data_IF_076683545029
#
_entry.id   IF_076683545029
#
_cell.length_a   1.000
_cell.length_b   1.000
_cell.length_c   1.000
_cell.angle_alpha   90.00
_cell.angle_beta   90.00
_cell.angle_gamma   90.00
#
_symmetry.space_group_name_H-M   'P 1'
#
loop_
_entity.id
_entity.type
_entity.pdbx_description
1 polymer ?
#
# COMPACT_ATOMS: atom_id res chain seq x y z
N UNK A 1 -2.15 -10.32 -12.92
CA UNK A 1 -0.98 -9.65 -12.06
C UNK A 1 0.77 -9.60 -12.09
N UNK A 2 1.37 -9.80 -13.03
CA UNK A 2 2.37 -10.06 -13.95
C UNK A 2 3.87 -9.77 -13.19
N UNK A 3 3.80 -8.88 -12.10
CA UNK A 3 4.70 -8.86 -10.95
C UNK A 3 4.75 -7.84 -9.89
N UNK A 4 5.08 -7.96 -9.06
CA UNK A 4 4.90 -7.29 -7.47
C UNK A 4 6.48 -6.69 -7.73
N UNK A 5 6.52 -5.54 -7.00
CA UNK A 5 8.12 -4.85 -7.23
C UNK A 5 7.78 -4.15 -5.45
N UNK A 6 8.98 -4.66 -4.68
CA UNK A 6 9.35 -4.09 -3.46
C UNK A 6 10.68 -3.70 -3.21
N UNK A 7 10.72 -3.11 -2.20
CA UNK A 7 11.84 -2.44 -1.34
C UNK A 7 12.93 -4.45 -0.49
N UNK A 8 13.61 -3.38 0.11
CA UNK A 8 14.12 -4.85 0.74
C UNK A 8 14.41 -5.12 1.77
N UNK A 9 13.04 -4.50 2.46
CA UNK A 9 12.64 -4.75 3.84
C UNK A 9 12.71 -5.81 4.62
N UNK A 10 12.44 -6.40 5.71
CA UNK A 10 13.03 -7.79 6.29
C UNK A 10 11.63 -8.68 5.87
N UNK A 11 10.29 -8.29 6.05
CA UNK A 11 9.22 -8.53 5.71
C UNK A 11 8.83 -8.83 4.05
N UNK A 12 9.59 -8.16 3.08
CA UNK A 12 9.64 -8.43 2.07
C UNK A 12 10.37 -9.81 1.05
N UNK A 13 11.58 -9.40 2.27
CA UNK A 13 12.36 -11.15 2.02
C UNK A 13 12.30 -12.06 2.31
N UNK A 14 10.92 -12.30 2.78
CA UNK A 14 10.36 -13.25 3.48
C UNK A 14 10.05 -14.04 2.42
N UNK A 15 10.37 -15.62 2.71
CA UNK A 15 10.32 -16.67 1.93
C UNK A 15 8.61 -16.92 1.37
N UNK A 16 7.49 -16.70 3.00
CA UNK A 16 6.69 -16.80 2.87
C UNK A 16 5.61 -15.64 2.13
N UNK A 17 6.36 -14.16 1.64
CA UNK A 17 5.48 -13.27 0.70
C UNK A 17 5.87 -13.50 -0.96
N UNK A 18 7.24 -13.96 -0.66
CA UNK A 18 7.36 -14.45 -1.87
C UNK A 18 6.37 -15.70 -2.66
N UNK A 19 6.24 -16.38 -1.66
CA UNK A 19 5.50 -17.93 -1.94
C UNK A 19 4.09 -17.18 -2.38
N UNK A 20 3.89 -16.39 -1.38
CA UNK A 20 2.67 -16.02 -1.95
C UNK A 20 2.28 -15.09 -3.21
N UNK A 21 2.85 -14.52 -3.31
CA UNK A 21 2.78 -13.95 -4.89
C UNK A 21 3.06 -14.89 -6.20
N UNK A 22 3.93 -15.65 -6.02
CA UNK A 22 3.81 -17.10 -6.52
C UNK A 22 2.61 -17.97 -6.85
N UNK A 23 2.06 -17.94 -5.98
CA UNK A 23 1.21 -18.66 -5.86
C UNK A 23 0.00 -17.84 -6.54
N UNK A 24 -0.37 -16.75 -6.34
CA UNK A 24 -1.64 -15.58 -7.01
C UNK A 24 -1.00 -15.53 -8.45
N UNK A 25 -0.04 -16.37 -8.78
CA UNK A 25 0.64 -16.18 -10.48
C UNK A 25 1.72 -14.94 -11.18
N UNK A 26 1.81 -14.68 -9.86
CA UNK A 26 2.78 -13.37 -9.97
C UNK A 26 4.55 -13.33 -9.97
N UNK A 27 5.06 -12.45 -10.04
CA UNK A 27 6.86 -12.79 -10.31
C UNK A 27 7.03 -11.59 -8.97
N UNK A 28 7.52 -11.83 -7.61
CA UNK A 28 8.25 -11.20 -6.74
C UNK A 28 9.67 -10.43 -7.26
N UNK A 29 9.60 -8.91 -7.40
CA UNK A 29 10.88 -8.37 -7.74
C UNK A 29 11.31 -7.29 -6.79
N UNK A 30 12.96 -7.36 -6.02
CA UNK A 30 12.91 -6.58 -5.61
C UNK A 30 14.21 -5.16 -5.72
N UNK A 31 13.86 -3.97 -5.62
CA UNK A 31 14.70 -3.02 -5.70
C UNK A 31 16.04 -3.22 -5.74
N UNK A 32 16.92 -3.09 -6.44
CA UNK A 32 18.42 -2.97 -6.25
C UNK A 32 18.70 -2.30 -5.01
N UNK A 33 19.46 -3.18 -4.11
CA UNK A 33 20.74 -2.29 -3.09
C UNK A 33 20.55 -0.58 -3.29
N UNK A 34 20.56 0.17 -2.47
CA UNK A 34 21.17 1.55 -2.53
C UNK A 34 19.95 2.73 -3.82
N UNK A 35 19.12 2.02 -4.06
CA UNK A 35 18.11 2.78 -5.12
C UNK A 35 16.64 3.42 -4.88
N UNK A 36 16.66 4.19 -3.84
CA UNK A 36 15.74 5.27 -2.75
C UNK A 36 14.45 5.30 -3.96
N UNK A 37 14.98 6.26 -5.03
CA UNK A 37 14.36 6.60 -5.83
C UNK A 37 13.52 5.29 -6.67
N UNK A 38 13.71 4.43 -6.49
CA UNK A 38 12.52 3.45 -7.01
C UNK A 38 11.35 3.26 -5.87
N UNK A 39 11.42 3.87 -4.96
CA UNK A 39 10.65 3.41 -3.39
C UNK A 39 9.59 4.91 -3.27
N UNK A 40 10.15 5.81 -4.19
CA UNK A 40 9.25 7.26 -3.74
C UNK A 40 7.78 7.29 -4.06
N UNK A 41 7.18 6.88 -4.80
CA UNK A 41 5.81 6.69 -4.96
C UNK A 41 5.48 6.07 -3.22
N UNK A 42 6.04 4.94 -3.01
CA UNK A 42 5.41 3.76 -2.03
C UNK A 42 5.53 5.06 -0.36
N UNK A 43 6.94 5.84 -0.79
CA UNK A 43 7.15 6.70 0.37
C UNK A 43 6.17 7.87 0.72
N UNK A 44 6.02 8.39 -0.78
CA UNK A 44 4.72 9.52 -0.74
C UNK A 44 3.77 9.13 -0.23
N UNK A 45 3.17 7.63 -0.82
CA UNK A 45 1.78 7.68 -0.06
C UNK A 45 1.79 7.33 1.37
N UNK A 46 2.93 6.45 1.85
CA UNK A 46 3.17 6.22 2.96
C UNK A 46 3.31 7.93 4.08
N UNK A 47 3.99 9.09 3.74
CA UNK A 47 4.00 10.08 4.63
C UNK A 47 2.85 10.46 4.11
N UNK A 48 2.07 10.92 3.55
CA UNK A 48 0.70 11.93 3.51
C UNK A 48 -0.43 11.00 3.87
N UNK A 49 -0.39 9.48 4.22
CA UNK A 49 -1.45 8.71 4.48
C UNK A 49 -0.69 9.01 6.18
N UNK A 50 0.24 9.36 6.71
CA UNK A 50 0.66 9.46 8.39
C UNK A 50 0.05 11.13 8.61
N UNK A 51 0.60 11.71 7.55
CA UNK A 51 -0.04 13.43 8.01
C UNK A 51 -1.46 13.42 7.53
N UNK A 52 -2.17 12.99 6.83
CA UNK A 52 -3.91 13.31 6.59
C UNK A 52 -4.30 12.78 7.50
N UNK A 53 -3.89 11.86 7.91
CA UNK A 53 -5.33 10.58 8.49
C UNK A 53 -4.29 9.85 9.66
N UNK A 54 -3.56 9.49 9.86
CA UNK A 54 -3.17 8.75 11.08
C UNK A 54 -2.57 9.48 12.09
N UNK A 55 -2.52 10.44 11.97
CA UNK A 55 -1.83 11.24 13.17
C UNK A 55 -2.69 12.77 12.47
N UNK A 56 -3.68 13.27 11.73
CA UNK A 56 -4.04 13.80 11.85
C UNK A 56 -5.43 14.52 13.28
N UNK A 57 -5.95 13.74 13.29
CA UNK A 57 -6.70 13.72 14.48
C UNK A 57 -6.63 12.53 15.55
N UNK A 58 -7.34 12.76 16.74
CA UNK A 58 -7.14 11.55 17.79
C UNK A 58 -8.91 11.31 17.49
N UNK A 59 -8.63 9.61 17.21
CA UNK A 59 -9.34 8.61 17.21
C UNK A 59 -10.61 7.65 18.18
N UNK A 60 -11.75 8.01 18.82
CA UNK A 60 -12.35 7.38 19.46
C UNK A 60 -12.33 5.73 19.85
N UNK A 61 -12.07 5.30 18.45
CA UNK A 61 -11.46 3.72 18.27
C UNK A 61 -10.70 2.97 16.94
N UNK A 62 -10.15 2.06 17.13
CA UNK A 62 -9.34 1.48 15.91
C UNK A 62 -10.64 1.11 14.47
N UNK A 63 -11.80 1.18 15.07
CA UNK A 63 -12.47 0.93 14.03
C UNK A 63 -12.56 2.46 12.89
N UNK A 64 -13.17 3.68 14.00
CA UNK A 64 -12.94 4.77 13.55
C UNK A 64 -11.86 4.97 12.82
N UNK A 65 -10.73 5.04 12.97
CA UNK A 65 -9.54 5.19 12.58
C UNK A 65 -9.48 3.95 10.98
N UNK A 66 -10.07 2.88 11.46
CA UNK A 66 -10.00 1.91 9.82
C UNK A 66 -10.63 2.53 8.82
N UNK A 67 -12.05 3.17 9.17
CA UNK A 67 -13.01 3.81 8.16
C UNK A 67 -12.18 4.86 7.36
N UNK A 68 -12.05 5.74 8.32
CA UNK A 68 -11.39 6.92 7.89
C UNK A 68 -9.89 6.91 7.16
N UNK A 69 -9.46 5.95 7.20
CA UNK A 69 -8.32 5.19 6.73
C UNK A 69 -8.70 4.70 4.86
N UNK A 70 -9.80 3.66 5.05
CA UNK A 70 -10.53 2.98 3.79
C UNK A 70 -11.23 4.22 2.88
N UNK A 71 -11.66 5.79 3.82
CA UNK A 71 -12.22 6.75 2.36
C UNK A 71 -10.82 7.50 2.16
N UNK A 72 -10.31 7.90 3.02
CA UNK A 72 -8.72 8.15 2.26
C UNK A 72 -8.11 7.45 1.09
N UNK A 73 -7.91 6.21 1.32
CA UNK A 73 -7.66 5.36 0.50
C UNK A 73 -8.21 5.67 -1.03
N UNK A 74 -9.66 5.90 -1.15
CA UNK A 74 -10.36 6.10 -2.19
C UNK A 74 -10.17 7.47 -2.61
N UNK A 75 -10.06 8.72 -1.90
CA UNK A 75 -9.55 9.77 -1.70
C UNK A 75 -8.23 9.85 -2.70
N UNK A 76 -7.39 9.69 -2.00
CA UNK A 76 -5.76 8.84 -2.76
C UNK A 76 -5.79 8.62 -4.59
N UNK A 77 -6.58 7.54 -4.29
CA UNK A 77 -6.69 6.85 -5.85
C UNK A 77 -7.21 7.62 -6.83
N UNK A 78 -8.81 7.76 -6.46
CA UNK A 78 -9.56 8.62 -7.20
C UNK A 78 -9.90 10.04 -7.71
N UNK A 79 -9.81 10.92 -6.44
CA UNK A 79 -9.67 12.32 -6.55
C UNK A 79 -8.26 13.07 -6.13
N UNK A 80 -7.25 12.67 -5.84
CA UNK A 80 -5.82 13.66 -5.29
C UNK A 80 -5.34 13.69 -6.65
N UNK A 81 -5.03 14.87 -7.40
CA UNK A 81 -4.07 15.08 -8.00
C UNK A 81 -3.07 14.73 -7.87
N UNK A 82 -2.03 13.65 -8.92
CA UNK A 82 -0.54 12.93 -8.77
C UNK A 82 0.28 13.84 -9.86
N UNK A 83 1.44 14.70 -9.15
CA UNK A 83 2.34 15.52 -10.41
C UNK A 83 2.54 13.98 -11.45
N UNK A 84 3.08 12.94 -10.39
CA UNK A 84 3.48 12.08 -11.28
C UNK A 84 2.39 11.38 -12.63
N UNK A 85 1.03 11.93 -12.78
CA UNK A 85 -0.04 11.36 -13.34
C UNK A 85 -0.25 12.62 -14.55
N UNK A 86 0.35 13.88 -14.49
CA UNK A 86 0.00 15.46 -15.05
C UNK A 86 -1.14 15.46 -14.19
N UNK A 87 -0.94 15.58 -13.51
CA UNK A 87 -1.98 16.16 -11.86
C UNK A 87 -3.39 15.95 -12.36
N UNK A 88 -3.25 14.52 -12.71
CA UNK A 88 -4.84 13.85 -12.93
C UNK A 88 -4.50 12.98 -11.46
N UNK A 89 -5.65 12.32 -11.04
CA UNK A 89 -6.07 11.21 -10.22
C UNK A 89 -5.08 9.43 -10.71
N UNK A 90 -4.79 9.15 -9.64
CA UNK A 90 -3.68 7.93 -10.30
C UNK A 90 -4.68 6.60 -10.69
N UNK A 91 -6.01 6.51 -10.57
CA UNK A 91 -6.96 5.80 -11.54
C UNK A 91 -6.36 6.49 -12.97
N UNK A 92 -6.57 7.03 -13.43
CA UNK A 92 -6.15 7.63 -14.55
C UNK A 92 -5.43 7.10 -15.82
N UNK A 93 -4.56 6.68 -14.68
CA UNK A 93 -3.30 5.67 -15.48
C UNK A 93 -3.81 4.29 -15.40
N UNK A 94 -5.01 4.06 -15.11
CA UNK A 94 -5.61 2.13 -15.00
C UNK A 94 -6.79 2.26 -15.72
N UNK A 95 -7.42 1.35 -16.97
CA UNK A 95 -8.60 1.04 -16.51
C UNK A 95 -9.49 0.37 -15.81
N UNK A 96 -8.65 -0.47 -14.65
CA UNK A 96 -9.31 -0.88 -13.75
C UNK A 96 -8.96 -0.79 -12.84
N UNK A 97 -9.92 -0.68 -11.68
CA UNK A 97 -10.22 -0.32 -10.12
C UNK A 97 -9.08 -1.04 -9.47
N UNK A 98 -7.96 -0.40 -9.46
CA UNK A 98 -6.86 -0.99 -8.71
C UNK A 98 -6.25 -0.46 -7.33
N UNK A 99 -6.73 -1.66 -6.48
CA UNK A 99 -6.32 -0.87 -4.81
C UNK A 99 -4.63 -2.14 -5.55
N UNK A 100 -3.54 -1.55 -5.65
CA UNK A 100 -2.07 -1.56 -5.09
C UNK A 100 -1.98 -2.24 -3.22
N UNK A 101 -2.84 -2.04 -2.83
CA UNK A 101 -3.09 -2.64 -1.33
C UNK A 101 -3.64 -3.61 -1.29
N UNK A 102 -3.26 -5.27 -1.09
CA UNK A 102 -4.00 -5.94 -1.19
C UNK A 102 -3.85 -5.92 0.50
N UNK A 103 -5.50 -5.85 0.72
CA UNK A 103 -6.07 -6.17 2.46
C UNK A 103 -5.85 -7.41 2.61
N UNK A 104 -4.52 -7.67 3.18
CA UNK A 104 -3.96 -8.76 4.14
C UNK A 104 -4.39 -8.86 5.60
N UNK A 105 -5.32 -8.32 5.90
CA UNK A 105 -5.64 -7.99 7.45
C UNK A 105 -6.59 -9.08 7.62
N UNK A 106 -5.60 -10.54 7.88
CA UNK A 106 -6.15 -11.61 8.61
C UNK A 106 -5.73 -11.52 9.89
N UNK A 107 -6.62 -10.89 11.27
CA UNK A 107 -5.90 -11.07 12.33
C UNK A 107 -5.81 -11.75 12.58
N UNK A 108 -4.52 -13.00 12.70
CA UNK A 108 -4.31 -13.88 13.85
C UNK A 108 -4.62 -13.10 14.93
N UNK A 109 -6.16 -13.77 15.69
CA UNK A 109 -6.86 -13.93 17.04
C UNK A 109 -5.93 -15.50 17.70
N UNK A 110 -4.37 -15.25 18.10
CA UNK A 110 -4.28 -16.75 18.93
C UNK A 110 -3.96 -15.47 20.55
N UNK A 111 -4.76 -15.79 20.79
CA UNK A 111 -4.85 -15.78 22.11
C UNK A 111 -5.68 -16.66 22.74
N UNK A 112 -4.90 -17.93 23.33
CA UNK A 112 -4.76 -18.76 25.16
C UNK A 112 -5.54 -19.76 24.39
N UNK A 113 -4.94 -20.98 24.02
CA UNK A 113 -5.57 -22.05 25.04
C UNK A 113 -4.10 -22.63 24.61
#
# INVERSE_FOLDING_TARGET
MDRVVTDNGSSDRAADFTATVVSLGGRHHRNRPYTPRHNGKVERCNRLMVDEVLYARPYKSEQARREALAVWVNRYNYHLPHTSCGDAPLTSLTPARVNNVMTSYNWCVMSRI
#
